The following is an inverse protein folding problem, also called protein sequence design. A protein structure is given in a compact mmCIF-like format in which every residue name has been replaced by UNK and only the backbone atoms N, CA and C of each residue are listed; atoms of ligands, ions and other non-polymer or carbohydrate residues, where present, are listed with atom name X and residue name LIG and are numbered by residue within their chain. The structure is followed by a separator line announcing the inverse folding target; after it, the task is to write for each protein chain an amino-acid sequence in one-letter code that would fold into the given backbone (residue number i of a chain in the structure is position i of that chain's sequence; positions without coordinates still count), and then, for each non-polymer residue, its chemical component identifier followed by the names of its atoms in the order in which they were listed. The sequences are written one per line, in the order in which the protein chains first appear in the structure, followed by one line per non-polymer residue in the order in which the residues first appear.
data_IF_523717512229
#
_entry.id   IF_523717512229
#
_cell.length_a   1.000
_cell.length_b   1.000
_cell.length_c   1.000
_cell.angle_alpha   90.00
_cell.angle_beta   90.00
_cell.angle_gamma   90.00
#
_symmetry.space_group_name_H-M   'P 1'
#
loop_
_entity.id
_entity.type
_entity.pdbx_description
1 polymer ?
#
# COMPACT_ATOMS: atom_id res chain seq x y z
N UNK A 1 -27.04 -8.07 -29.78
CA UNK A 1 -25.84 -8.80 -29.11
C UNK A 1 -24.38 -8.10 -28.98
N UNK A 2 -24.37 -7.41 -28.11
CA UNK A 2 -23.20 -6.41 -28.28
C UNK A 2 -22.98 -6.35 -26.60
N UNK A 3 -22.93 -7.62 -25.72
CA UNK A 3 -22.46 -7.37 -24.73
C UNK A 3 -21.20 -8.40 -24.46
N UNK A 4 -20.52 -8.60 -24.82
CA UNK A 4 -19.56 -10.07 -24.75
C UNK A 4 -18.03 -9.08 -24.66
N UNK A 5 -17.97 -8.22 -25.96
CA UNK A 5 -16.63 -7.46 -26.05
C UNK A 5 -16.43 -6.56 -25.60
N UNK A 6 -16.78 -5.44 -24.21
CA UNK A 6 -15.99 -5.19 -23.59
C UNK A 6 -15.67 -5.51 -22.04
N UNK A 7 -16.23 -6.85 -21.53
CA UNK A 7 -15.30 -7.71 -20.39
C UNK A 7 -14.04 -8.10 -20.69
N UNK A 8 -13.88 -8.49 -22.14
CA UNK A 8 -12.20 -9.04 -22.08
C UNK A 8 -11.21 -7.64 -22.19
N UNK A 9 -11.74 -6.51 -22.87
CA UNK A 9 -10.81 -5.05 -22.21
C UNK A 9 -10.35 -4.46 -21.23
N UNK A 10 -10.95 -5.04 -19.68
CA UNK A 10 -10.69 -4.77 -18.90
C UNK A 10 -9.30 -5.84 -18.06
N UNK A 11 -9.23 -6.84 -18.78
CA UNK A 11 -8.76 -8.07 -17.98
C UNK A 11 -6.57 -7.50 -18.53
N UNK A 12 -6.71 -6.07 -19.31
CA UNK A 12 -4.95 -5.89 -19.58
C UNK A 12 -5.34 -4.66 -18.71
N UNK A 13 -4.61 -4.15 -17.77
CA UNK A 13 -4.70 -3.26 -16.25
C UNK A 13 -3.47 -2.38 -17.44
N UNK A 14 -4.48 -1.04 -17.28
CA UNK A 14 -3.92 0.23 -18.28
C UNK A 14 -3.52 0.93 -16.89
N UNK A 15 -2.16 1.46 -16.98
CA UNK A 15 -1.33 1.78 -18.49
C UNK A 15 -0.51 1.15 -18.32
N UNK A 16 -0.65 0.77 -20.05
CA UNK A 16 0.64 -0.19 -20.24
C UNK A 16 1.99 -0.04 -20.38
N UNK A 17 2.53 -0.65 -19.52
CA UNK A 17 4.46 0.06 -19.54
C UNK A 17 4.57 0.74 -18.45
N UNK A 18 3.45 1.20 -17.34
CA UNK A 18 4.20 1.52 -16.24
C UNK A 18 4.45 0.50 -14.92
N UNK A 19 4.95 0.90 -14.30
CA UNK A 19 5.04 0.22 -12.91
C UNK A 19 3.92 1.08 -12.16
N UNK A 20 2.81 0.09 -11.82
CA UNK A 20 1.83 0.49 -10.42
C UNK A 20 2.44 0.53 -9.47
N UNK A 21 3.86 0.30 -9.13
CA UNK A 21 4.36 0.38 -7.91
C UNK A 21 4.75 1.98 -8.01
N UNK A 22 4.06 2.60 -6.97
CA UNK A 22 4.42 4.20 -6.60
C UNK A 22 6.02 3.83 -6.40
N UNK A 23 6.88 4.89 -7.19
CA UNK A 23 7.77 4.89 -6.86
C UNK A 23 8.07 5.70 -5.86
N UNK A 24 9.11 5.53 -4.80
CA UNK A 24 9.13 6.62 -3.70
C UNK A 24 9.74 8.04 -4.39
N UNK A 25 8.60 8.70 -4.68
CA UNK A 25 8.98 10.01 -5.31
C UNK A 25 9.58 11.17 -4.33
N UNK A 26 9.59 10.79 -3.07
CA UNK A 26 10.14 11.69 -1.86
C UNK A 26 11.67 11.20 -2.03
N UNK A 27 12.38 12.77 -1.94
CA UNK A 27 13.84 12.61 -1.42
C UNK A 27 13.61 12.21 -0.27
N UNK A 28 14.79 11.71 0.72
CA UNK A 28 15.17 11.04 1.81
C UNK A 28 15.86 12.68 2.56
N UNK A 29 15.01 13.06 3.18
CA UNK A 29 15.83 13.83 4.21
C UNK A 29 17.00 13.34 5.11
N UNK A 30 17.83 14.15 5.61
CA UNK A 30 19.08 13.87 6.22
C UNK A 30 18.64 13.02 7.33
N UNK A 31 17.29 13.99 8.02
CA UNK A 31 17.04 13.35 9.52
C UNK A 31 15.76 13.24 9.54
N UNK A 32 15.19 12.71 10.53
CA UNK A 32 13.65 12.72 10.82
C UNK A 32 13.63 12.62 12.18
N UNK A 33 12.43 12.80 12.60
CA UNK A 33 11.95 13.29 14.42
C UNK A 33 11.84 11.70 15.16
N UNK A 34 11.31 10.79 13.88
CA UNK A 34 11.05 9.64 14.25
C UNK A 34 11.17 8.22 13.27
N UNK A 35 12.12 7.12 13.20
CA UNK A 35 11.79 6.08 12.33
C UNK A 35 11.55 4.76 12.94
N UNK A 36 10.23 4.30 12.17
CA UNK A 36 9.32 3.34 12.89
C UNK A 36 10.26 2.41 11.98
N UNK A 37 10.33 1.07 12.17
CA UNK A 37 10.83 -0.23 12.07
C UNK A 37 10.01 -1.13 11.64
N UNK A 38 9.18 -1.62 10.39
CA UNK A 38 7.78 -2.23 10.11
C UNK A 38 6.87 -1.66 10.07
N UNK A 39 6.28 -1.54 8.50
CA UNK A 39 5.08 -1.15 8.39
C UNK A 39 3.60 -2.34 8.56
N UNK A 40 4.11 -2.89 9.55
CA UNK A 40 2.43 -3.87 9.84
C UNK A 40 1.40 -3.03 10.46
N UNK A 41 0.66 -4.39 11.30
CA UNK A 41 -0.73 -3.12 11.79
C UNK A 41 -0.06 -2.09 12.70
N UNK A 42 0.75 -2.71 13.65
CA UNK A 42 0.88 -1.49 15.14
C UNK A 42 2.09 -0.59 14.40
N UNK A 43 2.87 -0.61 13.08
CA UNK A 43 3.77 0.50 12.93
C UNK A 43 3.06 1.42 11.78
N UNK A 44 2.20 1.22 11.29
CA UNK A 44 1.70 1.85 10.30
C UNK A 44 0.45 3.19 10.71
N UNK A 45 -0.20 2.12 12.09
CA UNK A 45 -1.12 3.16 13.46
C UNK A 45 -0.28 3.71 13.79
N UNK A 46 0.81 3.82 14.39
CA UNK A 46 2.16 4.41 14.88
C UNK A 46 2.35 5.67 14.14
N UNK A 47 2.81 5.33 12.96
CA UNK A 47 3.11 6.59 11.63
C UNK A 47 2.09 7.60 11.46
N UNK A 48 0.90 7.14 11.68
CA UNK A 48 -0.35 7.84 10.96
C UNK A 48 -0.32 8.76 12.23
N UNK A 49 -0.31 8.10 13.27
CA UNK A 49 -0.64 9.06 14.30
C UNK A 49 0.15 9.96 14.69
N UNK A 50 1.58 9.80 14.94
CA UNK A 50 3.38 10.82 15.03
C UNK A 50 2.60 11.95 13.84
N UNK A 51 2.63 11.28 12.81
CA UNK A 51 2.27 12.11 11.57
C UNK A 51 1.28 13.24 11.46
N UNK A 52 0.29 12.82 11.89
CA UNK A 52 -1.25 13.83 12.76
C UNK A 52 -1.11 15.08 13.33
N UNK A 53 -1.84 16.02 12.33
CA UNK A 53 -1.78 17.11 12.90
C UNK A 53 -2.04 17.24 14.21
N UNK A 54 -2.58 16.53 15.06
CA UNK A 54 -2.96 16.46 16.18
C UNK A 54 -1.77 16.36 16.98
N UNK A 55 -0.49 15.62 16.81
CA UNK A 55 0.49 15.91 17.50
C UNK A 55 1.51 17.13 17.93
N UNK A 56 0.80 17.86 16.76
CA UNK A 56 1.95 19.16 16.57
C UNK A 56 1.04 20.32 17.69
N UNK A 57 -0.26 19.95 18.22
CA UNK A 57 -0.98 20.69 19.08
C UNK A 57 0.14 20.62 20.38
N UNK A 58 -0.14 18.96 21.39
CA UNK A 58 0.44 19.19 22.01
C UNK A 58 1.42 19.62 22.96
N UNK A 59 2.70 19.28 21.95
CA UNK A 59 4.04 20.14 22.88
C UNK A 59 4.32 21.59 22.82
N UNK A 60 4.44 22.55 22.77
CA UNK A 60 4.80 23.88 22.62
C UNK A 60 3.99 25.11 22.03
N UNK A 61 2.71 24.77 21.51
CA UNK A 61 2.36 26.27 21.04
C UNK A 61 2.82 26.55 19.75
N UNK A 62 3.98 26.24 19.46
CA UNK A 62 4.88 26.14 17.96
C UNK A 62 4.12 24.93 17.22
N UNK A 63 3.29 25.23 15.76
CA UNK A 63 3.23 24.31 14.68
C UNK A 63 4.34 23.74 14.29
N UNK A 64 4.73 22.66 14.80
CA UNK A 64 5.86 21.88 14.15
C UNK A 64 5.22 20.40 14.01
N UNK A 65 5.44 20.22 12.92
CA UNK A 65 4.70 18.66 12.20
C UNK A 65 5.73 18.21 12.16
N UNK A 66 5.84 16.49 13.06
CA UNK A 66 7.03 15.55 13.17
C UNK A 66 7.24 14.77 11.74
N UNK A 67 8.16 15.20 11.57
CA UNK A 67 8.75 13.87 10.13
C UNK A 67 9.21 12.95 10.89
N UNK A 68 8.01 11.38 10.14
CA UNK A 68 8.30 10.01 10.57
C UNK A 68 9.06 9.32 9.14
N UNK A 69 9.77 8.90 9.21
CA UNK A 69 10.45 7.54 8.49
C UNK A 69 9.62 5.86 9.06
N UNK A 70 8.75 5.55 7.76
CA UNK A 70 8.61 4.32 8.09
C UNK A 70 8.86 3.41 6.87
N UNK A 71 9.58 2.53 7.33
CA UNK A 71 10.43 1.68 6.48
C UNK A 71 9.72 0.40 6.53
N UNK A 72 9.83 -0.64 5.85
CA UNK A 72 9.39 -2.31 5.95
C UNK A 72 9.97 -3.06 4.91
N UNK A 73 10.35 -4.39 5.35
CA UNK A 73 11.45 -5.05 4.55
C UNK A 73 10.82 -5.53 3.56
N UNK A 74 9.14 -6.06 3.35
CA UNK A 74 8.50 -6.54 2.44
C UNK A 74 8.27 -5.30 1.26
N UNK A 75 7.57 -6.23 0.62
CA UNK A 75 7.32 -5.33 -1.09
C UNK A 75 6.48 -4.58 -0.59
N UNK A 76 6.00 -3.64 -1.84
CA UNK A 76 4.90 -3.28 -1.71
C UNK A 76 3.88 -4.27 -1.84
N UNK A 77 2.32 -4.53 -1.57
CA UNK A 77 1.52 -5.77 -1.65
C UNK A 77 1.04 -5.48 -3.19
N UNK A 78 1.01 -6.83 -3.89
CA UNK A 78 0.57 -7.04 -5.23
C UNK A 78 -0.98 -6.55 -5.42
N UNK A 79 -1.27 -5.30 -5.89
CA UNK A 79 -2.39 -4.86 -6.24
C UNK A 79 -3.24 -5.66 -6.97
N UNK A 80 -2.74 -6.49 -7.66
CA UNK A 80 -3.22 -7.75 -8.71
C UNK A 80 -4.32 -8.60 -7.69
N UNK A 81 -3.32 -8.96 -6.31
CA UNK A 81 -4.09 -9.82 -5.29
C UNK A 81 -5.35 -9.24 -4.98
N UNK A 82 -6.06 -7.91 -5.24
CA UNK A 82 -7.59 -7.60 -4.57
C UNK A 82 -8.35 -7.44 -5.93
N UNK A 83 -7.48 -7.68 -7.50
CA UNK A 83 -8.35 -7.80 -8.36
C UNK A 83 -9.68 -8.35 -8.38
N UNK A 84 -10.89 -7.80 -9.03
CA UNK A 84 -12.26 -8.77 -9.10
C UNK A 84 -12.44 -10.33 -10.04
N UNK A 85 -10.60 -10.32 -10.61
CA UNK A 85 -10.66 -11.46 -11.97
C UNK A 85 -9.76 -11.83 -11.26
N UNK A 86 -8.46 -11.90 -10.12
CA UNK A 86 -7.42 -12.53 -9.57
C UNK A 86 -8.35 -13.23 -8.08
N UNK A 87 -9.06 -12.79 -7.92
CA UNK A 87 -9.56 -13.57 -6.44
C UNK A 87 -10.32 -14.29 -6.62
N UNK A 88 -11.76 -14.47 -7.24
CA UNK A 88 -12.37 -16.03 -8.16
C UNK A 88 -11.47 -16.62 -8.87
N UNK A 89 -10.13 -16.32 -9.55
CA UNK A 89 -9.21 -17.12 -10.08
C UNK A 89 -8.53 -18.03 -8.63
N UNK A 90 -7.74 -16.90 -8.22
CA UNK A 90 -6.91 -17.74 -6.96
C UNK A 90 -8.02 -18.52 -6.32
N UNK A 91 -9.14 -18.48 -5.63
CA UNK A 91 -9.80 -19.77 -5.36
C UNK A 91 -10.12 -20.93 -5.60
N UNK A 92 -10.13 -20.67 -7.22
CA UNK A 92 -10.33 -21.82 -8.25
C UNK A 92 -8.57 -22.73 -8.02
N UNK A 93 -7.49 -21.80 -8.34
CA UNK A 93 -6.51 -22.68 -7.81
C UNK A 93 -6.26 -22.72 -6.60
N UNK A 94 -6.61 -22.57 -5.51
CA UNK A 94 -6.32 -23.20 -4.05
C UNK A 94 -7.22 -24.61 -3.82
N UNK A 95 -8.10 -24.66 -4.41
CA UNK A 95 -8.62 -25.81 -4.21
C UNK A 95 -8.13 -27.35 -4.67
N UNK A 96 -6.72 -26.83 -5.84
CA UNK A 96 -6.28 -27.87 -6.24
C UNK A 96 -4.84 -27.95 -5.39
N UNK A 97 -4.45 -26.91 -4.93
CA UNK A 97 -3.40 -26.66 -3.88
C UNK A 97 -3.66 -27.70 -2.44
N UNK A 98 -2.19 -28.39 -2.12
CA UNK A 98 -2.04 -29.38 -1.08
C UNK A 98 -2.61 -28.38 0.67
N UNK A 99 -3.19 -26.65 0.36
CA UNK A 99 -3.17 -25.85 1.03
C UNK A 99 -4.59 -26.38 1.82
N UNK A 100 -4.29 -26.78 2.86
CA UNK A 100 -5.87 -27.32 3.77
C UNK A 100 -5.90 -26.29 4.62
N UNK A 101 -7.20 -25.09 4.06
CA UNK A 101 -7.32 -23.51 5.02
C UNK A 101 -8.65 -23.79 5.40
#
# INVERSE_FOLDING_TARGET
MIGYLTTLRHAFAWPPGKSLLPTCETPLLPSYDFIIVGSGSAGAVLAGRLSSSAYSRLSSGERKHPTVLLIEAGSLPDLRVISPHVIPLMTLENQRSDIDW
#
